data_IF_737172067155
#
_entry.id   IF_737172067155
#
_cell.length_a   1.000
_cell.length_b   1.000
_cell.length_c   1.000
_cell.angle_alpha   90.00
_cell.angle_beta   90.00
_cell.angle_gamma   90.00
#
_symmetry.space_group_name_H-M   'P 1'
#
loop_
_entity.id
_entity.type
_entity.pdbx_description
1 polymer ?
#
# COMPACT_ATOMS: atom_id res chain seq x y z
N UNK A 1 36.28 -25.18 1.05
CA UNK A 1 35.60 -24.74 2.23
C UNK A 1 34.55 -23.42 1.18
N UNK A 2 34.57 -23.35 -0.18
CA UNK A 2 33.95 -22.42 -1.26
C UNK A 2 32.40 -23.38 -1.37
N UNK A 3 32.09 -24.63 -1.60
CA UNK A 3 30.90 -25.50 -1.88
C UNK A 3 29.81 -25.30 -0.53
N UNK A 4 30.48 -25.21 0.56
CA UNK A 4 29.34 -25.02 1.61
C UNK A 4 28.41 -23.35 1.51
N UNK A 5 29.46 -22.34 1.34
CA UNK A 5 28.69 -21.09 0.68
C UNK A 5 27.58 -20.95 -0.53
N UNK A 6 28.31 -21.71 -1.26
CA UNK A 6 27.45 -21.80 -3.07
C UNK A 6 25.76 -22.97 -2.50
N UNK A 7 26.16 -23.93 -1.65
CA UNK A 7 24.51 -24.57 -1.36
C UNK A 7 23.71 -23.87 -0.28
N UNK A 8 24.63 -23.12 0.15
CA UNK A 8 23.98 -22.29 1.36
C UNK A 8 23.21 -21.09 0.61
N UNK A 9 23.71 -20.57 -0.22
CA UNK A 9 23.15 -19.78 -0.79
C UNK A 9 21.88 -20.18 -2.12
N UNK A 10 22.34 -21.37 -2.64
CA UNK A 10 21.25 -22.05 -3.46
C UNK A 10 19.97 -22.31 -2.80
N UNK A 11 20.61 -22.87 -1.45
CA UNK A 11 18.89 -23.12 -0.69
C UNK A 11 18.35 -21.80 0.18
N UNK A 12 18.78 -20.89 0.30
CA UNK A 12 17.89 -19.39 0.73
C UNK A 12 17.59 -19.35 -0.50
N UNK A 13 18.22 -19.23 -1.89
CA UNK A 13 17.27 -19.02 -2.73
C UNK A 13 15.93 -19.40 -3.40
N UNK A 14 16.02 -20.74 -3.04
CA UNK A 14 15.12 -22.15 -3.06
C UNK A 14 14.11 -21.38 -2.00
N UNK A 15 14.12 -21.06 -1.14
CA UNK A 15 13.29 -20.84 -0.03
C UNK A 15 12.79 -19.58 0.05
N UNK A 16 13.53 -18.53 -0.63
CA UNK A 16 12.50 -17.30 -1.68
C UNK A 16 12.13 -17.64 -2.46
N UNK A 17 12.12 -18.15 -3.50
CA UNK A 17 11.81 -18.46 -4.67
C UNK A 17 10.19 -19.21 -3.94
N UNK A 18 10.65 -20.50 -3.45
CA UNK A 18 8.95 -20.62 -2.70
C UNK A 18 7.70 -20.04 -2.21
N UNK A 19 8.45 -18.80 -1.26
CA UNK A 19 7.18 -17.65 -1.07
C UNK A 19 6.69 -17.09 -2.24
N UNK A 20 7.99 -16.58 -3.08
CA UNK A 20 7.34 -15.73 -4.46
C UNK A 20 6.81 -16.30 -5.11
N UNK A 21 6.58 -17.98 -5.30
CA UNK A 21 5.57 -18.82 -6.13
C UNK A 21 4.54 -18.47 -5.12
N UNK A 22 4.14 -19.09 -4.25
CA UNK A 22 3.03 -18.91 -2.96
C UNK A 22 2.39 -17.82 -3.24
N UNK A 23 2.87 -16.38 -3.38
CA UNK A 23 2.39 -15.13 -3.25
C UNK A 23 2.15 -14.89 -4.53
N UNK A 24 2.55 -15.41 -5.73
CA UNK A 24 2.17 -15.06 -6.89
C UNK A 24 0.98 -16.18 -7.34
N UNK A 25 0.92 -17.11 -6.91
CA UNK A 25 -0.21 -18.61 -6.87
C UNK A 25 -1.81 -17.78 -6.10
N UNK A 26 -1.51 -17.24 -5.05
CA UNK A 26 -2.53 -16.63 -4.48
C UNK A 26 -2.80 -15.83 -5.28
N UNK A 27 -1.95 -14.40 -5.40
CA UNK A 27 -2.46 -13.13 -6.66
C UNK A 27 -3.11 -13.50 -7.63
N UNK A 28 -2.71 -14.45 -8.46
CA UNK A 28 -2.72 -14.63 -9.66
C UNK A 28 -3.43 -15.72 -10.13
N UNK A 29 -2.96 -17.16 -10.30
CA UNK A 29 -3.15 -18.13 -10.12
C UNK A 29 -4.06 -18.43 -9.98
N UNK A 30 -4.60 -18.81 -8.44
CA UNK A 30 -5.86 -18.97 -8.01
C UNK A 30 -7.37 -18.22 -8.33
N UNK A 31 -7.15 -16.81 -8.51
CA UNK A 31 -8.28 -16.11 -9.06
C UNK A 31 -8.36 -16.36 -10.32
N UNK A 32 -7.54 -16.60 -11.43
CA UNK A 32 -7.58 -16.49 -12.58
C UNK A 32 -8.61 -17.89 -13.20
N UNK A 33 -8.35 -18.75 -12.55
CA UNK A 33 -8.88 -20.21 -12.42
C UNK A 33 -10.27 -20.21 -11.74
N UNK A 34 -10.57 -19.81 -10.60
CA UNK A 34 -11.98 -19.63 -9.72
C UNK A 34 -12.68 -19.25 -10.25
N UNK A 35 -12.18 -17.92 -10.49
CA UNK A 35 -13.20 -17.30 -10.55
C UNK A 35 -14.56 -16.55 -12.58
N UNK A 36 -15.30 -16.60 -12.32
CA UNK A 36 -15.77 -16.99 -13.81
C UNK A 36 -16.15 -15.16 -14.04
N UNK A 37 -16.37 -15.02 -15.36
CA UNK A 37 -16.33 -13.63 -16.10
C UNK A 37 -17.80 -13.08 -15.72
N UNK A 38 -18.81 -13.65 -15.88
CA UNK A 38 -19.73 -14.01 -15.47
C UNK A 38 -20.85 -14.83 -14.36
N UNK A 39 -21.67 -14.72 -14.07
CA UNK A 39 -22.49 -15.48 -13.21
C UNK A 39 -22.97 -16.86 -14.15
N UNK A 40 -22.69 -17.99 -14.25
CA UNK A 40 -23.14 -18.92 -14.72
C UNK A 40 -24.45 -19.81 -14.16
N UNK A 41 -24.59 -19.39 -12.89
CA UNK A 41 -26.05 -20.68 -12.36
C UNK A 41 -26.46 -19.29 -11.61
N UNK A 42 -27.46 -19.65 -11.38
CA UNK A 42 -28.40 -19.05 -10.39
C UNK A 42 -27.65 -18.50 -8.71
N UNK A 43 -27.02 -19.76 -8.15
CA UNK A 43 -26.37 -18.63 -6.97
C UNK A 43 -25.27 -18.06 -7.00
N UNK A 44 -24.74 -17.94 -8.06
CA UNK A 44 -23.74 -17.23 -8.27
C UNK A 44 -24.35 -15.69 -8.69
N UNK A 45 -25.46 -15.76 -9.56
CA UNK A 45 -26.63 -14.78 -9.88
C UNK A 45 -26.94 -14.02 -8.34
N UNK A 46 -27.54 -15.13 -7.38
CA UNK A 46 -28.14 -14.03 -6.29
C UNK A 46 -26.71 -13.78 -5.71
N UNK A 47 -25.54 -14.45 -5.47
CA UNK A 47 -24.19 -13.69 -4.99
C UNK A 47 -24.07 -12.23 -5.60
N UNK A 48 -24.24 -12.18 -6.88
CA UNK A 48 -23.82 -11.03 -7.69
C UNK A 48 -24.68 -9.49 -7.22
N UNK A 49 -26.23 -9.87 -7.27
CA UNK A 49 -27.31 -9.23 -6.50
C UNK A 49 -26.97 -8.60 -5.10
N UNK A 50 -26.64 -9.89 -4.46
CA UNK A 50 -26.11 -9.60 -3.15
C UNK A 50 -24.93 -8.39 -2.75
N UNK A 51 -24.07 -8.61 -3.09
CA UNK A 51 -22.68 -7.73 -3.57
C UNK A 51 -23.54 -6.58 -3.80
N UNK A 52 -23.76 -6.28 -5.43
CA UNK A 52 -24.16 -5.23 -5.83
C UNK A 52 -25.12 -4.15 -4.94
N UNK A 53 -26.31 -5.42 -4.27
CA UNK A 53 -27.43 -4.56 -3.97
C UNK A 53 -27.65 -4.67 -2.46
N UNK A 54 -26.35 -5.34 -1.83
CA UNK A 54 -27.01 -5.43 -0.20
C UNK A 54 -25.55 -4.64 0.39
N UNK A 55 -24.38 -4.94 -0.36
CA UNK A 55 -23.18 -4.64 0.50
C UNK A 55 -23.08 -3.15 -0.64
N UNK A 56 -23.82 -2.74 -1.64
CA UNK A 56 -23.62 -1.38 -2.15
C UNK A 56 -21.73 -1.64 -2.77
N UNK A 57 -21.15 -2.77 -2.97
CA UNK A 57 -19.96 -3.05 -4.22
C UNK A 57 -20.54 -2.77 -5.70
N UNK A 58 -20.33 -1.72 -6.00
CA UNK A 58 -20.51 -1.44 -7.60
C UNK A 58 -19.72 -1.28 -8.26
N UNK A 59 -18.14 -1.49 -8.19
CA UNK A 59 -17.11 -1.93 -8.74
C UNK A 59 -16.97 -2.81 -9.90
N UNK A 60 -16.79 -2.01 -11.45
CA UNK A 60 -16.94 -2.71 -12.44
C UNK A 60 -18.36 -3.25 -13.24
N UNK A 61 -19.12 -3.36 -12.68
CA UNK A 61 -20.74 -3.87 -12.76
C UNK A 61 -21.11 -3.21 -13.56
N UNK A 62 -20.87 -2.46 -14.72
CA UNK A 62 -20.78 -1.56 -15.98
C UNK A 62 -19.67 -2.12 -16.87
N UNK A 63 -18.69 -3.20 -16.52
CA UNK A 63 -17.84 -3.45 -16.97
C UNK A 63 -17.78 -4.36 -18.12
N UNK A 64 -16.68 -4.81 -19.05
CA UNK A 64 -16.44 -6.36 -19.83
C UNK A 64 -17.31 -7.34 -18.94
N UNK A 65 -16.13 -7.18 -17.76
CA UNK A 65 -15.63 -8.61 -16.58
C UNK A 65 -16.62 -8.52 -15.22
N UNK A 66 -17.98 -7.94 -15.28
CA UNK A 66 -18.03 -7.62 -14.46
C UNK A 66 -18.72 -8.57 -12.59
N UNK A 67 -18.69 -9.74 -12.81
CA UNK A 67 -18.48 -10.54 -11.78
C UNK A 67 -17.37 -10.84 -11.21
N UNK A 68 -16.18 -10.79 -11.98
CA UNK A 68 -15.08 -11.23 -11.86
C UNK A 68 -14.39 -10.17 -11.37
N UNK A 69 -14.40 -9.02 -11.95
CA UNK A 69 -13.91 -7.55 -11.08
C UNK A 69 -14.68 -7.45 -9.83
N UNK A 70 -15.75 -7.75 -9.61
CA UNK A 70 -16.01 -7.68 -8.05
C UNK A 70 -15.45 -8.78 -7.27
N UNK A 71 -15.64 -9.88 -7.76
CA UNK A 71 -15.09 -11.06 -6.69
C UNK A 71 -13.79 -11.31 -7.03
N UNK A 72 -12.53 -10.70 -7.75
CA UNK A 72 -11.06 -10.44 -7.59
C UNK A 72 -11.16 -9.18 -6.28
N UNK A 73 -11.73 -7.70 -6.65
CA UNK A 73 -11.37 -6.75 -5.98
C UNK A 73 -11.90 -7.37 -4.25
N UNK A 74 -13.15 -7.95 -3.94
CA UNK A 74 -13.54 -8.64 -2.88
C UNK A 74 -12.13 -9.16 -1.81
N UNK A 75 -11.79 -10.24 -3.09
CA UNK A 75 -10.56 -11.36 -2.31
C UNK A 75 -9.58 -10.34 -2.67
N UNK A 76 -9.11 -9.50 -3.03
CA UNK A 76 -7.74 -9.22 -3.37
C UNK A 76 -7.67 -7.92 -1.86
N UNK A 77 -8.59 -7.17 -1.68
CA UNK A 77 -8.89 -6.51 -0.60
C UNK A 77 -8.84 -7.56 0.77
N UNK A 78 -9.39 -8.57 1.15
CA UNK A 78 -8.90 -9.45 2.30
C UNK A 78 -7.39 -10.01 1.66
N UNK A 79 -7.30 -10.41 0.70
CA UNK A 79 -5.56 -10.94 1.37
C UNK A 79 -4.74 -9.38 1.58
N UNK A 80 -4.76 -8.89 1.25
CA UNK A 80 -4.05 -7.42 1.32
C UNK A 80 -4.16 -6.73 2.54
N UNK A 81 -5.68 -6.61 3.31
CA UNK A 81 -5.91 -6.73 4.46
C UNK A 81 -5.06 -7.45 5.55
N UNK A 82 -5.04 -9.00 5.43
CA UNK A 82 -4.61 -9.99 6.19
C UNK A 82 -2.38 -9.70 6.11
N UNK A 83 -2.39 -9.51 5.00
CA UNK A 83 -0.86 -9.21 4.64
C UNK A 83 -0.70 -7.66 5.39
N UNK A 84 -1.12 -6.83 5.35
CA UNK A 84 -1.15 -5.44 6.30
C UNK A 84 -1.37 -5.66 7.71
N UNK A 85 -1.85 -6.78 8.06
CA UNK A 85 -2.02 -7.22 9.68
C UNK A 85 -0.75 -7.48 9.75
N UNK A 86 -0.36 -8.92 9.17
CA UNK A 86 0.99 -9.53 9.66
C UNK A 86 1.95 -8.76 9.30
N UNK A 87 2.07 -7.60 8.35
CA UNK A 87 3.51 -6.75 8.48
C UNK A 87 3.48 -5.75 9.56
N UNK A 88 2.09 -5.69 10.23
CA UNK A 88 2.23 -4.66 11.27
C UNK A 88 2.85 -5.49 12.73
N UNK A 89 1.49 -6.16 12.29
CA UNK A 89 2.30 -7.20 13.64
C UNK A 89 3.36 -7.98 13.70
N UNK A 90 4.46 -8.31 12.83
CA UNK A 90 5.77 -8.29 12.69
C UNK A 90 6.72 -7.08 13.34
N UNK A 91 6.40 -5.87 12.71
CA UNK A 91 6.93 -5.01 13.00
C UNK A 91 7.06 -4.31 13.95
N UNK A 92 5.50 -4.21 14.41
CA UNK A 92 5.41 -4.03 16.10
C UNK A 92 6.18 -5.19 17.19
N UNK A 93 6.06 -6.72 16.64
CA UNK A 93 6.58 -7.49 17.40
C UNK A 93 8.05 -7.04 17.63
N UNK A 94 8.74 -7.24 16.80
CA UNK A 94 10.15 -6.17 16.28
C UNK A 94 10.78 -5.70 16.97
N UNK A 95 9.88 -4.34 17.06
CA UNK A 95 10.49 -3.19 17.48
C UNK A 95 9.46 -2.82 19.13
N UNK A 96 8.73 -3.66 19.12
CA UNK A 96 7.85 -2.88 20.52
C UNK A 96 7.11 -1.75 20.52
N UNK A 97 6.58 -0.95 20.99
CA UNK A 97 6.32 0.10 21.21
C UNK A 97 7.06 1.18 22.19
N UNK A 98 8.12 1.44 21.49
CA UNK A 98 9.51 1.79 22.44
C UNK A 98 9.91 2.84 21.44
N UNK A 99 11.07 3.19 21.72
CA UNK A 99 11.84 4.37 21.31
C UNK A 99 12.58 4.00 20.31
N UNK A 100 12.57 2.43 19.36
CA UNK A 100 13.09 2.18 18.38
C UNK A 100 11.99 1.86 17.37
N UNK A 101 10.77 1.76 17.85
CA UNK A 101 9.96 2.10 16.91
C UNK A 101 9.67 3.70 16.42
N UNK A 102 9.69 4.40 17.31
CA UNK A 102 9.88 5.69 16.82
C UNK A 102 10.78 6.40 15.75
N UNK A 103 12.22 5.76 16.01
CA UNK A 103 12.88 5.96 15.17
C UNK A 103 12.99 5.14 13.57
N UNK A 104 12.52 4.19 13.77
CA UNK A 104 11.97 3.32 12.90
C UNK A 104 10.96 4.10 11.54
N UNK A 105 10.26 4.12 12.56
CA UNK A 105 8.37 5.46 11.31
C UNK A 105 9.14 6.01 11.15
N UNK A 106 10.37 6.93 11.65
CA UNK A 106 10.56 8.39 11.45
C UNK A 106 11.29 7.75 10.13
N UNK A 107 12.57 6.93 10.52
CA UNK A 107 13.31 6.83 9.34
C UNK A 107 12.10 6.48 8.18
N UNK A 108 11.73 5.30 8.37
CA UNK A 108 10.82 4.84 7.25
C UNK A 108 9.50 5.69 5.81
N UNK A 109 8.71 6.62 7.35
CA UNK A 109 8.23 7.45 6.51
C UNK A 109 8.47 9.16 6.50
N UNK A 110 9.31 9.51 7.20
CA UNK A 110 9.87 10.89 7.84
C UNK A 110 11.35 11.42 6.93
N UNK A 111 12.67 10.31 6.70
CA UNK A 111 13.92 10.74 6.65
C UNK A 111 14.18 10.89 5.41
N UNK A 112 13.51 10.48 4.70
CA UNK A 112 13.89 10.83 3.07
C UNK A 112 13.74 12.36 2.56
N UNK A 113 14.48 12.87 2.56
CA UNK A 113 14.59 13.88 1.93
C UNK A 113 13.73 14.47 0.43
N UNK A 114 13.20 15.17 0.37
CA UNK A 114 12.47 15.68 -1.04
C UNK A 114 13.37 16.10 -1.45
N UNK A 115 13.49 16.18 -3.42
CA UNK A 115 14.28 16.52 -4.03
C UNK A 115 14.11 18.55 -3.95
N UNK A 116 12.63 18.49 -4.05
CA UNK A 116 12.22 19.95 -4.38
C UNK A 116 12.73 20.67 -2.83
N UNK A 117 13.16 19.75 -1.74
CA UNK A 117 13.42 20.72 -0.62
C UNK A 117 14.98 21.37 -1.08
N UNK A 118 15.89 21.37 -1.54
CA UNK A 118 16.49 21.99 -2.64
C UNK A 118 16.37 23.27 -2.94
N UNK A 119 14.90 24.00 -3.86
CA UNK A 119 14.59 24.34 -4.01
C UNK A 119 13.82 25.54 -3.42
N UNK A 120 13.18 24.52 -2.37
CA UNK A 120 12.09 25.05 -1.28
C UNK A 120 12.44 23.96 -0.09
N UNK A 121 13.07 24.96 0.75
CA UNK A 121 13.92 24.59 2.09
C UNK A 121 12.63 24.44 2.81
N UNK A 122 11.56 25.52 2.57
CA UNK A 122 10.77 25.07 4.39
C UNK A 122 10.14 23.52 4.03
N UNK A 123 9.86 22.77 3.07
CA UNK A 123 9.27 21.26 2.58
C UNK A 123 10.05 20.20 3.75
N UNK A 124 11.38 20.79 4.09
CA UNK A 124 11.86 19.86 5.34
C UNK A 124 11.60 20.03 6.28
N UNK A 125 10.55 21.03 6.89
CA UNK A 125 10.15 21.46 7.90
C UNK A 125 9.39 20.17 8.74
N UNK A 126 9.38 19.35 9.82
CA UNK A 126 9.10 18.14 10.42
C UNK A 126 7.74 18.63 10.33
N UNK A 127 7.09 19.02 10.66
CA UNK A 127 5.41 19.64 10.77
C UNK A 127 4.87 19.39 8.91
N UNK A 128 5.50 20.23 8.21
CA UNK A 128 5.28 20.21 6.83
C UNK A 128 5.45 18.21 5.77
N UNK A 129 6.67 18.07 6.48
CA UNK A 129 7.13 16.72 5.74
C UNK A 129 5.62 16.10 6.35
N UNK A 130 5.91 15.57 7.84
CA UNK A 130 4.49 14.86 8.21
C UNK A 130 3.33 14.77 7.34
N UNK A 131 2.78 16.56 7.90
CA UNK A 131 1.30 16.63 6.99
C UNK A 131 1.58 15.99 5.15
N UNK A 132 2.35 16.66 4.99
CA UNK A 132 2.47 15.94 3.28
C UNK A 132 2.37 14.48 3.23
N UNK A 133 2.98 13.32 3.64
CA UNK A 133 3.65 12.62 3.85
C UNK A 133 2.03 12.06 4.10
N UNK A 134 1.21 12.39 5.32
CA UNK A 134 -0.13 11.80 5.66
C UNK A 134 -1.09 12.68 4.60
N UNK A 135 -0.94 13.59 3.81
CA UNK A 135 -2.38 13.63 2.98
C UNK A 135 -2.11 12.87 2.04
N UNK A 136 -0.79 12.38 1.21
CA UNK A 136 -0.69 11.70 0.38
C UNK A 136 -1.71 9.94 0.78
N UNK A 137 -1.26 10.03 1.71
CA UNK A 137 -2.02 8.85 2.15
C UNK A 137 -3.38 8.95 2.22
N UNK A 138 -3.77 9.84 2.89
CA UNK A 138 -5.00 10.04 3.10
C UNK A 138 -6.36 10.38 1.78
N UNK A 139 -5.09 11.05 0.15
CA UNK A 139 -6.08 11.49 -0.90
C UNK A 139 -5.74 9.42 -1.33
N UNK A 140 -4.70 8.61 -1.11
CA UNK A 140 -4.74 7.44 -1.33
C UNK A 140 -5.91 6.47 -0.84
N UNK A 141 -6.26 6.48 0.57
CA UNK A 141 -7.10 6.34 1.15
C UNK A 141 -8.76 6.60 0.51
N UNK A 142 -8.79 8.15 0.52
CA UNK A 142 -10.20 8.53 -0.33
C UNK A 142 -10.04 7.78 -1.92
N UNK A 143 -8.98 8.10 -2.97
CA UNK A 143 -9.69 7.63 -4.20
C UNK A 143 -10.00 5.45 -4.03
N UNK A 144 -9.28 5.15 -2.94
CA UNK A 144 -9.66 3.86 -2.17
C UNK A 144 -11.38 3.44 -2.40
N UNK A 145 -11.74 4.46 -1.50
CA UNK A 145 -13.24 4.48 -1.29
C UNK A 145 -13.87 4.84 -2.46
N UNK A 146 -13.92 5.34 -3.67
CA UNK A 146 -14.22 6.42 -4.78
C UNK A 146 -14.42 4.97 -5.64
N UNK A 147 -13.22 4.21 -5.65
CA UNK A 147 -13.05 2.86 -6.44
C UNK A 147 -13.90 2.26 -6.09
N UNK A 148 -14.53 1.64 -4.96
CA UNK A 148 -15.10 0.67 -4.90
C UNK A 148 -16.88 1.11 -4.65
N UNK A 149 -17.10 2.10 -5.15
CA UNK A 149 -18.64 3.08 -5.18
C UNK A 149 -19.22 3.26 -6.70
N UNK A 150 -17.51 3.71 -7.07
CA UNK A 150 -17.94 3.75 -8.60
C UNK A 150 -18.20 2.45 -9.24
N UNK A 151 -19.14 2.36 -10.39
CA UNK A 151 -19.74 1.43 -10.96
C UNK A 151 -19.16 1.43 -12.64
N UNK A 152 -18.10 2.30 -13.09
CA UNK A 152 -17.99 2.65 -13.92
C UNK A 152 -16.22 2.59 -14.39
N UNK A 153 -15.84 1.09 -14.17
CA UNK A 153 -14.08 1.06 -14.25
C UNK A 153 -13.88 1.44 -16.21
N UNK A 154 -14.83 1.42 -16.75
CA UNK A 154 -14.77 1.70 -17.86
C UNK A 154 -14.91 3.20 -18.25
N UNK A 155 -14.22 3.96 -18.65
CA UNK A 155 -14.24 5.42 -19.36
C UNK A 155 -14.86 5.41 -20.23
N UNK A 156 -15.68 5.45 -20.42
CA UNK A 156 -17.21 4.72 -21.11
C UNK A 156 -17.13 5.75 -22.36
N UNK A 157 -16.44 7.07 -22.36
CA UNK A 157 -16.00 7.96 -23.62
C UNK A 157 -14.54 8.40 -23.44
N UNK A 158 -13.25 7.96 -24.53
CA UNK A 158 -12.69 8.29 -24.26
C UNK A 158 -12.00 9.47 -24.83
N UNK A 159 -11.82 10.08 -23.87
CA UNK A 159 -12.41 11.67 -23.57
C UNK A 159 -10.32 11.63 -23.73
N UNK A 160 -9.61 11.11 -24.64
CA UNK A 160 -8.01 11.55 -24.20
C UNK A 160 -7.19 10.76 -22.94
N UNK A 161 -7.65 10.51 -21.87
CA UNK A 161 -7.01 9.95 -21.02
C UNK A 161 -8.19 8.48 -20.07
N UNK A 162 -6.78 7.99 -19.44
CA UNK A 162 -7.18 6.37 -19.75
C UNK A 162 -7.39 5.20 -20.16
N UNK A 163 -7.40 5.22 -21.48
CA UNK A 163 -7.46 4.46 -22.50
C UNK A 163 -6.87 3.45 -22.09
N UNK A 164 -5.40 3.50 -21.52
CA UNK A 164 -4.76 1.71 -21.04
C UNK A 164 -5.39 1.19 -20.04
N UNK A 165 -5.80 2.25 -19.39
CA UNK A 165 -6.92 1.33 -17.62
C UNK A 165 -8.07 0.57 -18.66
N UNK A 166 -8.66 1.31 -19.20
CA UNK A 166 -9.69 0.98 -19.66
C UNK A 166 -9.80 -0.37 -20.68
N UNK A 167 -8.68 -0.23 -21.57
CA UNK A 167 -8.31 -1.44 -22.17
C UNK A 167 -7.76 -2.78 -21.23
N UNK A 168 -7.27 -2.06 -20.22
CA UNK A 168 -6.93 -3.80 -19.48
C UNK A 168 -8.06 -4.12 -18.90
N UNK A 169 -8.60 -3.55 -18.20
CA UNK A 169 -10.17 -4.36 -17.69
C UNK A 169 -10.95 -5.23 -18.26
N UNK A 170 -10.91 -5.42 -20.38
CA UNK A 170 -11.08 -6.25 -20.83
C UNK A 170 -10.45 -7.41 -20.80
N UNK A 171 -9.39 -7.66 -20.18
CA UNK A 171 -8.39 -8.83 -20.08
C UNK A 171 -8.94 -9.20 -18.53
N UNK A 172 -9.18 -10.26 -18.28
CA UNK A 172 -8.57 -10.50 -16.46
C UNK A 172 -7.59 -10.74 -15.99
N UNK A 173 -6.16 -10.47 -16.41
CA UNK A 173 -5.07 -10.08 -16.08
C UNK A 173 -4.69 -9.02 -15.67
N UNK A 174 -5.25 -8.01 -16.77
CA UNK A 174 -5.10 -6.21 -16.44
C UNK A 174 -5.99 -5.91 -15.17
N UNK A 175 -7.49 -6.46 -15.33
CA UNK A 175 -8.46 -6.43 -14.00
C UNK A 175 -7.82 -6.40 -12.74
N UNK A 176 -6.73 -7.68 -13.00
CA UNK A 176 -6.11 -8.35 -11.34
C UNK A 176 -4.68 -7.45 -11.07
N UNK A 177 -4.13 -6.71 -12.15
CA UNK A 177 -3.08 -5.77 -11.92
C UNK A 177 -4.08 -5.02 -11.65
N UNK A 178 -4.74 -4.34 -12.06
CA UNK A 178 -5.03 -2.43 -11.35
C UNK A 178 -5.94 -3.00 -9.92
N UNK A 179 -6.48 -3.87 -9.65
CA UNK A 179 -7.67 -4.43 -8.34
C UNK A 179 -6.18 -4.37 -7.35
N UNK A 180 -5.23 -5.22 -7.47
CA UNK A 180 -3.69 -5.01 -6.87
C UNK A 180 -3.56 -3.49 -6.46
N UNK A 181 -3.39 -2.91 -7.73
CA UNK A 181 -2.33 -1.51 -7.50
C UNK A 181 -3.68 -0.57 -6.65
N UNK A 182 -4.58 -0.84 -6.94
CA UNK A 182 -5.41 0.35 -6.34
C UNK A 182 -5.80 -0.64 -4.47
N UNK A 183 -5.77 -1.72 -4.36
CA UNK A 183 -6.13 -2.45 -3.47
C UNK A 183 -5.04 -2.18 -2.71
N UNK A 184 -3.69 -1.80 -2.89
CA UNK A 184 -2.50 -1.43 -2.25
C UNK A 184 -2.49 -0.18 -1.76
N UNK A 185 -3.16 0.39 -2.27
CA UNK A 185 -3.20 2.33 -2.34
C UNK A 185 -4.63 2.50 -1.15
N UNK A 186 -5.37 1.26 -1.72
CA UNK A 186 -6.57 2.14 -0.12
C UNK A 186 -6.31 1.11 1.05
N UNK A 187 -5.56 0.47 1.35
CA UNK A 187 -5.69 -0.48 2.54
C UNK A 187 -4.29 -0.14 2.84
N UNK A 188 -2.96 0.23 2.52
CA UNK A 188 -2.01 0.74 3.17
C UNK A 188 -1.81 1.86 3.82
N UNK A 189 -2.76 2.72 3.23
CA UNK A 189 -3.15 4.11 4.26
C UNK A 189 -3.57 3.70 5.66
N UNK A 190 -4.69 2.62 5.35
CA UNK A 190 -5.08 2.28 6.99
C UNK A 190 -4.15 2.09 7.74
N UNK A 191 -3.37 1.13 7.54
CA UNK A 191 -2.08 0.59 8.41
C UNK A 191 -1.25 1.72 8.66
N UNK A 192 -1.15 2.65 8.11
CA UNK A 192 -0.17 4.09 7.94
C UNK A 192 -0.25 4.78 9.04
N UNK A 193 -1.79 4.79 8.68
CA UNK A 193 -2.63 6.08 9.96
C UNK A 193 -2.83 5.20 11.55
N UNK A 194 -2.78 3.99 11.61
CA UNK A 194 -2.58 3.10 12.57
C UNK A 194 -1.30 3.46 13.54
N UNK A 195 -0.10 2.96 12.78
CA UNK A 195 1.14 3.17 13.15
C UNK A 195 0.98 4.54 13.16
N UNK A 196 0.83 5.34 12.67
CA UNK A 196 1.07 6.59 13.18
C UNK A 196 0.07 6.94 14.15
N UNK A 197 -0.96 6.64 14.31
CA UNK A 197 -2.05 6.75 15.98
C UNK A 197 -1.24 6.09 17.06
N UNK A 198 -0.44 5.03 17.29
CA UNK A 198 0.88 4.48 17.67
C UNK A 198 1.91 5.51 18.07
N UNK A 199 2.55 6.10 16.63
CA UNK A 199 3.72 6.86 17.18
C UNK A 199 2.88 8.19 17.57
N UNK A 200 1.80 8.92 17.25
CA UNK A 200 1.50 10.04 18.49
C UNK A 200 0.93 9.61 19.37
N UNK A 201 0.40 8.51 19.91
CA UNK A 201 0.59 8.07 21.35
C UNK A 201 2.14 8.15 22.81
N UNK A 202 2.27 7.52 21.51
CA UNK A 202 4.08 6.92 22.12
C UNK A 202 4.62 8.14 22.70
N UNK A 203 4.39 9.09 21.52
CA UNK A 203 5.48 10.42 21.45
C UNK A 203 3.91 11.25 22.75
N UNK A 204 3.34 11.28 22.81
CA UNK A 204 2.42 12.60 24.15
C UNK A 204 2.51 11.45 25.82
N UNK A 205 2.52 10.18 25.57
CA UNK A 205 2.36 9.04 26.79
C UNK A 205 3.83 9.42 27.22
N UNK A 206 4.87 8.61 26.55
CA UNK A 206 6.24 8.48 27.34
C UNK A 206 6.37 10.12 27.41
N UNK A 207 6.40 10.92 26.76
CA UNK A 207 6.55 12.41 27.04
C UNK A 207 6.11 13.27 28.62
N UNK A 208 5.12 12.06 29.22
CA UNK A 208 4.77 12.65 30.32
C UNK A 208 5.26 11.92 31.63
N UNK A 209 5.99 10.58 31.35
CA UNK A 209 6.64 9.57 32.80
C UNK A 209 7.85 9.16 32.01
N UNK A 210 8.64 9.60 31.05
CA UNK A 210 10.50 8.88 31.03
C UNK A 210 10.89 10.14 30.01
N UNK A 211 11.96 11.18 30.56
CA UNK A 211 11.91 12.63 30.02
C UNK A 211 12.97 12.23 28.49
N UNK A 212 12.57 13.48 27.62
CA UNK A 212 12.94 14.12 26.60
C UNK A 212 13.41 13.11 25.36
N UNK A 213 12.29 12.95 24.64
CA UNK A 213 12.85 12.14 23.27
C UNK A 213 13.28 13.50 22.47
N UNK A 214 14.82 13.43 22.79
CA UNK A 214 15.49 14.40 21.71
C UNK A 214 15.58 13.49 20.49
N UNK A 215 14.54 14.02 19.35
CA UNK A 215 15.16 13.70 17.92
C UNK A 215 16.45 14.24 17.93
N UNK A 216 17.32 13.94 17.74
CA UNK A 216 18.41 14.50 16.90
C UNK A 216 17.88 15.27 15.66
N UNK A 217 17.43 16.40 15.50
CA UNK A 217 17.09 17.17 14.31
C UNK A 217 18.55 17.12 13.50
N UNK A 218 18.96 16.83 13.13
CA UNK A 218 20.76 16.99 12.32
C UNK A 218 19.49 17.98 11.47
N UNK A 219 20.19 19.12 12.00
CA UNK A 219 19.81 20.22 11.32
C UNK A 219 20.91 20.30 9.90
N UNK A 220 20.90 19.97 8.69
CA UNK A 220 21.81 20.25 7.87
C UNK A 220 22.15 21.69 8.10
N UNK A 221 23.74 21.45 8.13
CA UNK A 221 24.50 22.72 8.48
C UNK A 221 24.53 23.83 7.11
N UNK A 222 23.88 24.42 7.59
CA UNK A 222 23.53 25.76 6.29
C UNK A 222 25.57 26.27 6.57
N UNK A 223 25.92 26.68 5.59
CA UNK A 223 27.09 27.19 5.78
C UNK A 223 28.76 26.22 5.89
N UNK A 224 28.98 25.44 4.51
CA UNK A 224 30.48 25.30 4.60
C UNK A 224 30.95 26.53 3.73
N UNK A 225 31.21 27.85 4.80
CA UNK A 225 32.00 28.36 3.66
C UNK A 225 33.22 28.08 2.76
N UNK A 226 33.06 28.51 0.94
CA UNK A 226 34.29 28.22 0.72
C UNK A 226 35.24 29.09 0.46
N UNK A 227 36.43 28.40 1.78
CA UNK A 227 37.63 29.15 1.97
C UNK A 227 38.37 29.44 0.63
N UNK A 228 38.27 30.26 0.00
CA UNK A 228 38.87 30.59 -1.22
C UNK A 228 40.54 30.60 -0.66
N UNK A 229 41.60 29.58 -1.10
CA UNK A 229 42.78 29.80 -1.14
C UNK A 229 42.84 30.94 -1.94
N UNK A 230 44.26 31.55 -0.54
CA UNK A 230 45.00 32.95 -1.07
C UNK A 230 46.05 32.78 -2.17
#
# INVERSE_FOLDING_TARGET
>A
MSSKNFLSTIARKSKENRGNIALCSILFIIPLFVFPAYPKNEWQYELYQYITQTMHVTIGTKGPLPFFTILYSIYITIVMFFLGCAVCYFFIKEHGINKAYQEEIYKFFFKAEFESSKKYPWLEKPLVKKTLVSITFAICLIMGVFHFIDDDISQHRPRRKGGLIAFSYNYRVGVMFWEIAVSLFSIFPIFYFGLLFLYIINYFFRGLGTGKVVIPLEVPSKKRKRTRKV
#
